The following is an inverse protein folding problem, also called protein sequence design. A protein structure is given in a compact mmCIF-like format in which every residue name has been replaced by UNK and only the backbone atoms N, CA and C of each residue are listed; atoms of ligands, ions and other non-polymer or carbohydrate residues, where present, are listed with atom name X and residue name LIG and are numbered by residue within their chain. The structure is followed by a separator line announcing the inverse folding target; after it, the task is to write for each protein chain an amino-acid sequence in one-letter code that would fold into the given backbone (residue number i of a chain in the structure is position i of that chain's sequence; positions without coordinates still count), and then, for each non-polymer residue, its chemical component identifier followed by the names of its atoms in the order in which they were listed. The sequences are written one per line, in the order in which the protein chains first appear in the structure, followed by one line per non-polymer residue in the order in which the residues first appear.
data_IF_193462906536
#
_entry.id   IF_193462906536
#
_cell.length_a   1.000
_cell.length_b   1.000
_cell.length_c   1.000
_cell.angle_alpha   90.00
_cell.angle_beta   90.00
_cell.angle_gamma   90.00
#
_symmetry.space_group_name_H-M   'P 1'
#
loop_
_entity.id
_entity.type
_entity.pdbx_description
1 polymer ?
#
# COMPACT_ATOMS: atom_id res chain seq x y z
N UNK A 1 -4.01 22.95 -8.03
CA UNK A 1 -4.25 21.72 -7.30
C UNK A 1 -4.71 20.10 -7.96
N UNK A 2 -4.05 19.32 -7.57
CA UNK A 2 -4.10 17.95 -7.25
C UNK A 2 -5.85 17.13 -7.55
N UNK A 3 -5.74 15.99 -8.43
CA UNK A 3 -6.99 15.20 -8.74
C UNK A 3 -7.64 15.14 -7.53
N UNK A 4 -6.75 14.74 -6.35
CA UNK A 4 -7.82 14.59 -5.16
C UNK A 4 -8.55 16.04 -4.62
N UNK A 5 -7.68 16.55 -4.52
CA UNK A 5 -8.22 18.16 -3.91
C UNK A 5 -9.36 18.11 -5.13
N UNK A 6 -9.55 17.85 -6.47
CA UNK A 6 -10.57 18.30 -6.89
C UNK A 6 -11.68 17.53 -6.89
N UNK A 7 -11.56 16.30 -5.87
CA UNK A 7 -12.63 16.10 -5.56
C UNK A 7 -14.03 16.68 -4.71
N UNK A 8 -13.26 17.37 -3.48
CA UNK A 8 -13.31 18.33 -2.59
C UNK A 8 -13.98 19.67 -3.29
N UNK A 9 -13.41 20.04 -4.34
CA UNK A 9 -14.07 21.36 -5.31
C UNK A 9 -15.25 21.14 -5.30
N UNK A 10 -16.01 20.07 -5.67
CA UNK A 10 -17.38 20.35 -5.67
C UNK A 10 -18.46 20.72 -5.19
N UNK A 11 -17.94 20.61 -3.59
CA UNK A 11 -18.69 20.36 -2.61
C UNK A 11 -18.83 21.71 -1.62
N UNK A 12 -17.74 22.61 -2.54
CA UNK A 12 -17.43 24.07 -1.94
C UNK A 12 -18.86 24.75 -2.49
N UNK A 13 -19.23 25.56 -1.71
CA UNK A 13 -20.30 26.15 -2.46
C UNK A 13 -19.41 27.68 -2.89
N UNK A 14 -20.11 28.39 -4.48
CA UNK A 14 -19.83 29.83 -4.75
C UNK A 14 -19.52 30.88 -3.61
N UNK A 15 -18.22 31.42 -3.68
CA UNK A 15 -18.02 32.20 -2.45
C UNK A 15 -17.66 32.05 -1.21
N UNK A 16 -17.55 30.42 -0.53
CA UNK A 16 -17.23 29.92 0.64
C UNK A 16 -15.44 29.70 0.68
N UNK A 17 -15.28 30.64 1.67
CA UNK A 17 -13.89 30.64 2.14
C UNK A 17 -13.66 30.08 3.04
N UNK A 18 -12.56 29.05 2.62
CA UNK A 18 -12.27 27.81 3.68
C UNK A 18 -11.81 28.48 5.05
N UNK A 19 -11.52 27.63 6.12
CA UNK A 19 -10.78 27.69 6.76
C UNK A 19 -9.28 27.60 6.92
N UNK A 20 -7.92 27.48 6.87
CA UNK A 20 -6.32 27.20 7.09
C UNK A 20 -6.62 25.86 7.15
N UNK A 21 -6.97 25.55 8.22
CA UNK A 21 -7.25 24.13 8.94
C UNK A 21 -7.80 22.66 8.05
N UNK A 22 -8.77 23.60 7.29
CA UNK A 22 -9.39 22.80 6.47
C UNK A 22 -8.55 22.51 5.16
N UNK A 23 -7.99 23.36 4.70
CA UNK A 23 -6.98 23.43 4.11
C UNK A 23 -5.73 22.39 4.12
N UNK A 24 -5.34 22.46 5.34
CA UNK A 24 -3.99 21.70 5.72
C UNK A 24 -4.40 20.48 5.46
N UNK A 25 -5.94 19.83 6.23
CA UNK A 25 -6.02 18.67 6.26
C UNK A 25 -6.84 17.92 4.80
N UNK A 26 -7.07 18.61 3.59
CA UNK A 26 -7.42 18.33 2.41
C UNK A 26 -5.63 18.06 1.81
N UNK A 27 -4.56 19.17 2.01
CA UNK A 27 -3.29 18.33 1.91
C UNK A 27 -2.32 17.33 2.26
N UNK A 28 -3.13 16.85 3.91
CA UNK A 28 -3.08 15.47 4.24
C UNK A 28 -3.52 14.43 3.58
N UNK A 29 -5.00 14.53 3.26
CA UNK A 29 -5.64 13.61 2.44
C UNK A 29 -4.84 13.42 1.24
N UNK A 30 -4.33 14.17 0.78
CA UNK A 30 -4.24 14.00 -0.33
C UNK A 30 -2.15 13.07 -0.87
N UNK A 31 -1.51 13.87 1.06
CA UNK A 31 -0.20 13.00 0.81
C UNK A 31 -0.71 11.82 1.47
N UNK A 32 -1.61 11.46 1.94
CA UNK A 32 -2.47 10.01 2.40
C UNK A 32 -2.63 9.00 1.32
N UNK A 33 -2.84 9.89 0.17
CA UNK A 33 -3.63 9.22 -0.92
C UNK A 33 -2.17 8.57 -2.28
N UNK A 34 -1.53 9.76 -2.25
CA UNK A 34 0.02 9.27 -2.94
C UNK A 34 0.98 7.98 -2.29
N UNK A 35 0.80 8.40 -0.42
CA UNK A 35 1.34 6.82 0.26
C UNK A 35 0.58 5.72 -0.31
N UNK A 36 -0.52 5.69 0.13
CA UNK A 36 -1.51 4.54 -0.48
C UNK A 36 -0.94 3.85 -1.82
N UNK A 37 -0.81 4.83 -2.80
CA UNK A 37 -0.30 4.47 -4.14
C UNK A 37 1.17 4.13 -4.56
N UNK A 38 2.14 4.73 -3.75
CA UNK A 38 3.21 4.38 -3.54
C UNK A 38 3.71 2.74 -2.70
N UNK A 39 2.54 2.61 -1.63
CA UNK A 39 2.23 1.00 -1.02
C UNK A 39 2.06 -0.26 -1.92
N UNK A 40 0.99 0.37 -2.64
CA UNK A 40 0.62 -0.41 -4.01
C UNK A 40 1.28 -0.83 -5.17
N UNK A 41 2.07 0.23 -4.85
CA UNK A 41 3.50 -0.08 -6.38
C UNK A 41 4.43 -0.95 -5.45
N UNK A 42 5.08 -0.53 -4.17
CA UNK A 42 5.65 -1.68 -3.75
C UNK A 42 5.45 -3.23 -3.66
N UNK A 43 4.47 -3.20 -3.46
CA UNK A 43 3.61 -4.58 -2.94
C UNK A 43 3.56 -5.14 -4.18
N UNK A 44 3.13 -4.88 -5.21
CA UNK A 44 3.38 -5.31 -6.88
C UNK A 44 4.55 -5.87 -6.88
N UNK A 45 5.69 -4.77 -6.30
CA UNK A 45 7.26 -5.34 -6.72
C UNK A 45 7.79 -6.17 -5.81
N UNK A 46 6.97 -6.17 -4.40
CA UNK A 46 7.48 -7.09 -3.74
C UNK A 46 7.02 -8.60 -3.59
N UNK A 47 5.84 -8.50 -4.20
CA UNK A 47 4.83 -9.90 -5.10
C UNK A 47 5.87 -10.54 -6.66
N UNK A 48 6.26 -9.77 -7.14
CA UNK A 48 6.89 -9.88 -8.24
C UNK A 48 8.16 -10.33 -7.81
N UNK A 49 9.02 -9.85 -7.01
CA UNK A 49 10.07 -10.45 -6.55
C UNK A 49 10.10 -11.59 -5.67
N UNK A 50 8.65 -11.69 -4.40
CA UNK A 50 8.64 -13.50 -4.05
C UNK A 50 8.55 -14.52 -5.38
N UNK A 51 8.09 -14.08 -6.40
CA UNK A 51 7.51 -14.93 -7.85
C UNK A 51 9.00 -15.29 -8.37
N UNK A 52 9.71 -14.46 -8.51
CA UNK A 52 11.08 -14.10 -9.33
C UNK A 52 12.28 -15.26 -8.58
N UNK A 53 11.86 -15.34 -6.68
CA UNK A 53 13.07 -15.84 -5.55
C UNK A 53 12.03 -17.01 -5.51
N UNK A 54 11.23 -17.44 -6.08
CA UNK A 54 10.46 -18.98 -5.57
C UNK A 54 11.14 -19.86 -7.18
N UNK A 55 10.75 -18.99 -8.26
CA UNK A 55 11.28 -19.40 -9.79
C UNK A 55 12.63 -19.46 -9.37
N UNK A 56 13.23 -19.01 -9.30
CA UNK A 56 15.03 -18.98 -9.24
C UNK A 56 15.50 -20.29 -7.98
N UNK A 57 14.49 -20.41 -6.98
CA UNK A 57 15.09 -21.94 -6.22
C UNK A 57 14.65 -23.25 -6.55
N UNK A 58 13.52 -22.65 -7.29
CA UNK A 58 12.95 -24.35 -7.81
C UNK A 58 13.81 -25.04 -8.93
N UNK A 59 14.60 -23.63 -9.93
CA UNK A 59 15.27 -23.83 -10.78
C UNK A 59 16.66 -24.32 -10.16
N UNK A 60 17.13 -23.66 -9.12
CA UNK A 60 18.48 -24.08 -8.51
C UNK A 60 18.20 -25.60 -7.52
N UNK A 61 17.34 -26.08 -7.34
CA UNK A 61 16.57 -27.65 -6.69
C UNK A 61 16.63 -28.59 -7.86
N UNK A 62 15.93 -28.26 -8.69
CA UNK A 62 15.78 -29.01 -9.93
C UNK A 62 17.46 -29.25 -10.78
N UNK A 63 18.03 -28.26 -10.68
CA UNK A 63 19.75 -28.27 -11.51
C UNK A 63 20.53 -28.96 -10.59
N UNK A 64 20.19 -29.29 -9.04
CA UNK A 64 21.31 -29.97 -7.86
C UNK A 64 20.69 -31.46 -8.64
N UNK A 65 19.25 -32.05 -8.54
CA UNK A 65 18.49 -32.93 -8.96
C UNK A 65 19.30 -33.73 -10.02
N UNK A 66 19.26 -32.85 -11.23
CA UNK A 66 20.13 -32.73 -12.64
C UNK A 66 21.83 -33.38 -13.09
N UNK A 67 22.56 -32.64 -11.41
CA UNK A 67 23.83 -32.84 -11.52
C UNK A 67 24.44 -34.21 -10.86
N UNK A 68 23.09 -34.02 -9.64
CA UNK A 68 23.40 -35.63 -9.16
C UNK A 68 23.00 -36.87 -9.88
N UNK A 69 22.21 -36.93 -10.92
CA UNK A 69 22.06 -37.92 -11.78
C UNK A 69 22.98 -37.59 -12.87
N UNK A 70 23.43 -36.59 -13.43
CA UNK A 70 25.00 -36.84 -14.31
C UNK A 70 25.81 -37.32 -13.43
N UNK A 71 26.02 -37.52 -12.40
CA UNK A 71 27.05 -37.82 -11.90
C UNK A 71 27.22 -39.36 -11.38
N UNK A 72 25.83 -39.93 -11.42
CA UNK A 72 25.02 -41.08 -11.00
C UNK A 72 25.56 -41.32 -9.56
N UNK A 73 25.25 -40.17 -8.76
CA UNK A 73 25.17 -40.08 -7.18
C UNK A 73 23.50 -40.20 -7.03
N UNK A 74 23.35 -40.55 -5.63
CA UNK A 74 21.88 -40.44 -5.24
C UNK A 74 21.74 -39.49 -4.98
N UNK A 75 20.61 -38.60 -5.27
CA UNK A 75 20.18 -37.28 -4.85
C UNK A 75 19.19 -37.31 -3.64
N UNK A 76 19.79 -36.34 -2.89
CA UNK A 76 18.68 -36.54 -1.53
C UNK A 76 18.06 -34.87 -1.42
N UNK A 77 16.44 -35.04 -1.83
CA UNK A 77 15.67 -33.90 -2.18
C UNK A 77 16.19 -33.32 -0.61
N UNK A 78 15.71 -32.07 -0.01
CA UNK A 78 16.22 -31.65 1.18
C UNK A 78 14.62 -32.06 1.95
N UNK A 79 14.52 -32.56 3.33
CA UNK A 79 14.08 -32.90 4.12
C UNK A 79 12.72 -31.61 4.00
N UNK A 80 11.87 -31.93 5.12
CA UNK A 80 11.01 -30.71 5.41
C UNK A 80 11.53 -29.55 5.98
N UNK A 81 12.48 -30.42 7.40
CA UNK A 81 12.65 -29.24 7.81
C UNK A 81 14.05 -27.93 7.10
N UNK A 82 14.71 -28.97 6.34
CA UNK A 82 15.55 -27.89 5.48
C UNK A 82 14.83 -27.38 4.31
N UNK A 83 14.20 -27.69 3.98
CA UNK A 83 13.04 -27.06 2.88
C UNK A 83 12.62 -25.59 3.87
N UNK A 84 12.07 -25.81 4.83
CA UNK A 84 11.29 -24.81 5.49
C UNK A 84 12.66 -24.23 6.09
N UNK A 85 14.09 -24.35 6.32
CA UNK A 85 14.82 -23.39 6.16
C UNK A 85 15.57 -22.90 5.29
N UNK A 86 15.56 -23.31 4.00
CA UNK A 86 15.54 -22.84 2.82
C UNK A 86 14.83 -22.00 2.38
N UNK A 87 13.43 -21.41 2.50
CA UNK A 87 12.39 -21.27 2.19
C UNK A 87 12.57 -19.89 3.13
N UNK A 88 12.99 -19.88 4.32
CA UNK A 88 12.63 -18.96 5.57
C UNK A 88 14.04 -18.27 5.14
N UNK A 89 14.96 -19.03 4.62
CA UNK A 89 16.36 -17.62 4.45
C UNK A 89 16.55 -17.07 2.98
N UNK A 90 15.26 -17.41 2.35
CA UNK A 90 15.35 -16.88 0.85
C UNK A 90 14.33 -15.94 0.46
N UNK A 91 13.17 -16.63 1.47
CA UNK A 91 11.40 -15.44 0.96
C UNK A 91 11.47 -15.01 2.65
N UNK A 92 12.09 -14.85 3.77
CA UNK A 92 11.66 -14.46 5.41
C UNK A 92 11.38 -12.98 5.05
N UNK A 93 12.58 -12.08 4.09
CA UNK A 93 13.10 -10.75 4.47
C UNK A 93 11.79 -10.42 3.50
N UNK A 94 11.42 -10.92 2.56
CA UNK A 94 10.21 -10.46 1.27
C UNK A 94 8.89 -10.70 1.94
N UNK A 95 8.59 -11.50 2.94
CA UNK A 95 7.51 -12.00 3.24
C UNK A 95 6.95 -11.28 4.54
N UNK A 96 8.34 -10.67 5.24
CA UNK A 96 8.14 -9.71 6.74
C UNK A 96 8.15 -8.27 5.78
N UNK A 97 8.65 -7.46 4.59
CA UNK A 97 8.03 -6.78 3.74
C UNK A 97 6.57 -6.53 3.55
N UNK A 98 6.43 -7.60 3.08
CA UNK A 98 4.79 -7.63 2.58
C UNK A 98 4.11 -7.47 3.52
N UNK A 99 4.08 -8.16 4.86
CA UNK A 99 3.45 -8.21 5.77
C UNK A 99 3.04 -7.04 6.75
N UNK A 100 4.44 -6.30 6.66
CA UNK A 100 4.34 -4.58 7.40
C UNK A 100 3.86 -3.60 5.91
N UNK A 101 3.86 -3.96 4.61
CA UNK A 101 3.13 -3.37 3.77
C UNK A 101 1.75 -3.08 3.74
N UNK A 102 1.11 -4.69 3.90
CA UNK A 102 0.12 -4.80 4.18
C UNK A 102 -1.05 -4.40 5.23
N UNK A 103 -0.09 -4.47 6.30
CA UNK A 103 -0.59 -3.75 7.26
C UNK A 103 -0.80 -2.41 7.47
N UNK A 104 0.29 -1.65 6.77
CA UNK A 104 0.44 -0.32 6.86
C UNK A 104 -1.02 0.40 6.07
N UNK A 105 -0.82 -0.55 4.72
CA UNK A 105 -2.30 -0.36 3.56
C UNK A 105 -3.48 -0.48 4.58
N UNK A 106 -3.85 -1.35 5.42
CA UNK A 106 -5.20 -1.36 6.06
C UNK A 106 -5.14 -0.35 6.74
N UNK A 107 -4.31 0.06 8.00
CA UNK A 107 -4.25 1.49 8.98
C UNK A 107 -4.40 2.61 7.98
N UNK A 108 -3.76 2.66 7.13
CA UNK A 108 -3.46 4.14 6.16
C UNK A 108 -4.92 3.86 5.27
N UNK A 109 -5.99 2.82 4.69
CA UNK A 109 -7.11 3.04 4.16
C UNK A 109 -8.39 3.38 5.08
N UNK A 110 -8.00 3.03 6.35
CA UNK A 110 -8.66 3.80 7.71
C UNK A 110 -8.36 5.13 7.98
N UNK A 111 -7.31 5.87 8.10
CA UNK A 111 -7.19 7.18 8.29
C UNK A 111 -8.01 7.93 7.12
N UNK A 112 -7.19 7.46 6.10
CA UNK A 112 -8.05 7.96 4.81
C UNK A 112 -9.18 8.25 4.48
N UNK A 113 -10.22 7.13 4.89
CA UNK A 113 -11.78 7.49 5.13
C UNK A 113 -12.13 8.36 6.23
N UNK A 114 -11.54 8.01 7.35
CA UNK A 114 -11.73 9.06 8.16
C UNK A 114 -11.98 10.29 8.24
N UNK A 115 -10.66 10.91 7.66
CA UNK A 115 -9.71 12.64 7.56
C UNK A 115 -10.85 12.48 6.19
N UNK A 116 -11.43 11.64 4.90
CA UNK A 116 -12.10 12.34 4.19
C UNK A 116 -13.56 12.35 4.96
N UNK A 117 -14.03 11.86 5.64
CA UNK A 117 -15.30 12.46 6.38
C UNK A 117 -14.92 13.55 7.16
N UNK A 118 -13.83 13.50 8.20
CA UNK A 118 -13.74 14.99 8.58
C UNK A 118 -13.57 16.32 7.10
N UNK A 119 -13.66 16.16 6.49
CA UNK A 119 -13.11 17.40 5.31
C UNK A 119 -14.13 17.74 4.93
N UNK A 120 -15.12 16.40 4.23
CA UNK A 120 -16.63 16.70 4.50
C UNK A 120 -17.86 17.39 4.70
N UNK A 121 -17.75 16.92 5.65
CA UNK A 121 -18.44 17.58 6.89
C UNK A 121 -18.02 19.42 7.08
N UNK A 122 -16.59 19.28 7.74
CA UNK A 122 -15.94 20.52 7.53
C UNK A 122 -16.36 21.69 6.43
N UNK A 123 -16.48 20.78 5.41
CA UNK A 123 -17.27 21.89 4.00
C UNK A 123 -18.67 22.13 4.53
N UNK A 124 -19.29 21.60 4.95
CA UNK A 124 -20.74 21.18 4.76
C UNK A 124 -21.02 22.27 5.94
N UNK A 125 -20.22 22.26 6.68
CA UNK A 125 -20.48 23.57 7.90
C UNK A 125 -19.86 24.93 7.41
N UNK A 126 -19.00 25.10 6.41
CA UNK A 126 -18.03 26.31 6.12
C UNK A 126 -19.43 26.61 5.03
N UNK A 127 -19.82 25.60 4.26
CA UNK A 127 -21.00 26.10 3.13
C UNK A 127 -22.32 26.76 4.00
N UNK A 128 -23.15 25.97 4.86
CA UNK A 128 -23.93 26.88 5.74
C UNK A 128 -23.63 28.07 6.56
N UNK A 129 -22.57 27.97 7.23
CA UNK A 129 -21.88 29.45 7.58
C UNK A 129 -22.14 31.06 6.76
N UNK A 130 -21.53 30.45 5.92
CA UNK A 130 -21.52 31.00 4.15
C UNK A 130 -22.85 31.71 4.02
N UNK A 131 -24.11 30.55 3.78
CA UNK A 131 -25.04 30.93 3.28
C UNK A 131 -25.98 31.54 4.67
N UNK A 132 -25.63 31.36 5.90
CA UNK A 132 -26.28 32.34 6.84
C UNK A 132 -25.76 33.40 6.80
N UNK A 133 -24.57 33.75 6.42
CA UNK A 133 -23.61 35.44 6.99
C UNK A 133 -24.41 35.74 4.99
N UNK A 134 -24.94 35.47 4.12
CA UNK A 134 -25.21 35.79 3.19
C UNK A 134 -26.53 36.36 3.30
N UNK A 135 -27.53 35.74 4.04
CA UNK A 135 -29.29 35.98 4.07
C UNK A 135 -29.37 36.71 5.55
N UNK A 136 -28.56 37.77 6.52
CA UNK A 136 -27.96 38.86 6.81
C UNK A 136 -27.92 39.95 6.78
#
# INVERSE_FOLDING_TARGET
MSRSAKGFGRLINPGVVLHPELHQKMADFEAMTIERSDLDHELSRLRKQQDDTEDNLAEALAEDEFQCNLSGQPFVAPNEDELQEILRNHLGSIINKLAATYERLIYLDADIRKLKGVIEKAITVANEESAAAASM
#
